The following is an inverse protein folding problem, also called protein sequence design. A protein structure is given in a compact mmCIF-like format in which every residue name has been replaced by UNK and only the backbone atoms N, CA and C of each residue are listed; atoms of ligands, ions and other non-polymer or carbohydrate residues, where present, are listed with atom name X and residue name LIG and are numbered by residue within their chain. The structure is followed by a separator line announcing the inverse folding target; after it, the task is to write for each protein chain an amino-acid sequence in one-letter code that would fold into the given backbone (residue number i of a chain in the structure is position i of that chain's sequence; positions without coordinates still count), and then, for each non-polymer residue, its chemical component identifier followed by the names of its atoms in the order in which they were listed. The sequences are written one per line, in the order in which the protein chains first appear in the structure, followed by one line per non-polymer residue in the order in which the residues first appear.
data_IF_987709779825
#
_entry.id   IF_987709779825
#
_cell.length_a   1.000
_cell.length_b   1.000
_cell.length_c   1.000
_cell.angle_alpha   90.00
_cell.angle_beta   90.00
_cell.angle_gamma   90.00
#
_symmetry.space_group_name_H-M   'P 1'
#
loop_
_entity.id
_entity.type
_entity.pdbx_description
1 polymer ?
#
# COMPACT_ATOMS: atom_id res chain seq x y z
N UNK A 1 24.82 16.18 17.48
CA UNK A 1 23.60 15.46 17.72
C UNK A 1 22.99 15.27 16.03
N UNK A 2 23.58 13.87 15.78
CA UNK A 2 22.83 14.09 14.17
C UNK A 2 21.58 13.62 14.14
N UNK A 3 20.59 14.30 13.48
CA UNK A 3 19.21 13.73 13.18
C UNK A 3 19.01 13.04 11.53
N UNK A 4 18.67 11.88 11.87
CA UNK A 4 18.26 11.17 10.29
C UNK A 4 16.61 11.29 10.30
N UNK A 5 16.75 12.42 9.97
CA UNK A 5 14.69 12.64 9.60
C UNK A 5 13.57 11.20 8.79
N UNK A 6 14.66 10.26 8.12
CA UNK A 6 14.02 9.19 7.38
C UNK A 6 13.70 7.73 7.39
N UNK A 7 14.24 7.47 9.37
CA UNK A 7 14.44 6.15 9.81
C UNK A 7 14.11 5.96 11.08
N UNK A 8 13.94 6.76 12.25
CA UNK A 8 13.82 6.34 13.71
C UNK A 8 13.69 4.63 14.04
N UNK A 9 14.74 4.08 14.32
CA UNK A 9 14.75 3.16 15.39
C UNK A 9 14.82 1.93 14.40
N UNK A 10 15.77 1.14 14.68
CA UNK A 10 15.39 -0.50 14.36
C UNK A 10 14.03 -1.04 14.41
N UNK A 11 14.00 -1.68 13.48
CA UNK A 11 13.04 -2.71 13.47
C UNK A 11 13.02 -4.02 14.68
N UNK A 12 13.48 -4.24 15.58
CA UNK A 12 13.80 -4.87 16.43
C UNK A 12 12.22 -5.01 17.08
N UNK A 13 11.57 -5.78 17.14
CA UNK A 13 10.59 -6.21 18.11
C UNK A 13 11.44 -6.60 19.70
N UNK A 14 11.33 -5.09 20.25
CA UNK A 14 11.35 -5.52 21.86
C UNK A 14 9.96 -5.30 21.89
N UNK A 15 9.41 -6.43 22.87
CA UNK A 15 8.10 -6.64 23.53
C UNK A 15 7.91 -5.50 24.20
N UNK A 16 7.01 -5.04 24.14
CA UNK A 16 6.96 -3.56 24.88
C UNK A 16 7.34 -2.27 24.86
N UNK A 17 8.21 -2.15 24.06
CA UNK A 17 9.06 -0.79 24.30
C UNK A 17 8.92 -0.02 23.07
N UNK A 18 8.84 -0.31 21.85
CA UNK A 18 8.23 0.18 20.14
C UNK A 18 7.04 0.75 20.33
N UNK A 19 5.99 0.81 21.60
CA UNK A 19 4.77 0.82 21.26
C UNK A 19 4.51 2.18 21.85
N UNK A 20 5.45 2.63 22.36
CA UNK A 20 5.62 3.79 23.16
C UNK A 20 6.14 5.27 22.83
N UNK A 21 6.84 5.53 21.86
CA UNK A 21 7.56 6.78 21.27
C UNK A 21 6.14 7.03 20.66
N UNK A 22 5.41 8.35 20.96
CA UNK A 22 4.38 8.85 19.86
C UNK A 22 5.09 8.86 18.59
N UNK A 23 4.77 8.67 17.27
CA UNK A 23 5.09 9.61 16.16
C UNK A 23 4.70 10.75 16.26
N UNK A 24 5.63 11.52 16.72
CA UNK A 24 4.90 13.34 16.60
C UNK A 24 3.93 13.77 15.59
N UNK A 25 3.81 13.19 14.81
CA UNK A 25 3.03 13.50 13.08
C UNK A 25 2.84 11.73 13.03
N UNK A 26 1.33 11.60 12.60
CA UNK A 26 0.78 10.72 11.70
C UNK A 26 1.50 10.73 10.27
N UNK A 27 1.85 9.90 9.22
CA UNK A 27 2.29 9.92 7.84
C UNK A 27 1.01 10.14 6.56
N UNK A 28 0.03 11.44 7.10
CA UNK A 28 -0.76 11.63 6.15
C UNK A 28 -0.56 12.13 4.80
N UNK A 29 0.55 13.00 4.91
CA UNK A 29 1.21 13.97 3.72
C UNK A 29 2.14 12.76 2.78
N UNK A 30 2.70 11.52 3.58
CA UNK A 30 2.98 10.76 2.67
C UNK A 30 2.55 9.96 2.05
N UNK A 31 1.15 9.15 2.85
CA UNK A 31 0.11 8.49 1.79
C UNK A 31 -0.32 9.24 1.22
N UNK A 32 -0.60 10.27 1.35
CA UNK A 32 -1.55 11.20 0.64
C UNK A 32 -0.59 11.72 -0.68
N UNK A 33 0.76 11.64 -1.35
CA UNK A 33 1.62 11.77 -2.25
C UNK A 33 1.83 10.59 -2.33
N UNK A 34 2.05 9.39 -2.42
CA UNK A 34 2.45 7.93 -2.98
C UNK A 34 0.59 7.47 -2.98
N UNK A 35 -0.37 8.08 -2.68
CA UNK A 35 -1.16 7.74 -3.22
C UNK A 35 -1.83 8.35 -4.55
N UNK A 36 -2.00 9.53 -4.96
CA UNK A 36 -1.88 10.33 -6.00
C UNK A 36 -0.78 10.16 -6.63
N UNK A 37 0.68 9.36 -6.30
CA UNK A 37 1.43 9.32 -7.55
C UNK A 37 1.10 8.09 -8.18
N UNK A 38 0.50 6.71 -7.43
CA UNK A 38 -0.05 5.63 -8.34
C UNK A 38 -1.51 5.83 -8.70
N UNK A 39 -2.35 7.17 -8.29
CA UNK A 39 -3.44 6.96 -8.67
C UNK A 39 -3.79 7.05 -10.47
N UNK A 40 -2.32 8.00 -11.19
CA UNK A 40 -3.06 7.83 -12.79
C UNK A 40 -3.25 6.90 -13.38
N UNK A 41 -1.90 6.09 -13.25
CA UNK A 41 -2.20 4.64 -14.05
C UNK A 41 -3.70 3.36 -13.60
N UNK A 42 -3.43 3.57 -12.11
CA UNK A 42 -4.39 2.78 -11.54
C UNK A 42 -5.90 3.27 -12.10
N UNK A 43 -6.27 4.47 -12.46
CA UNK A 43 -7.66 5.55 -12.66
C UNK A 43 -8.24 5.17 -14.61
N UNK A 44 -6.76 5.36 -14.88
CA UNK A 44 -6.07 5.09 -16.34
C UNK A 44 -6.74 3.78 -16.82
N UNK A 45 -6.52 2.99 -16.46
CA UNK A 45 -6.36 0.99 -16.90
C UNK A 45 -8.11 1.11 -16.12
N UNK A 46 -8.28 1.47 -14.75
CA UNK A 46 -10.05 1.80 -14.45
C UNK A 46 -11.00 2.11 -15.60
N UNK A 47 -10.44 3.27 -16.47
CA UNK A 47 -11.37 3.60 -17.21
C UNK A 47 -11.47 2.84 -18.38
N UNK A 48 -10.26 2.05 -18.64
CA UNK A 48 -10.33 0.75 -19.90
C UNK A 48 -11.66 0.15 -19.41
N UNK A 49 -11.74 -0.40 -17.94
CA UNK A 49 -12.01 -1.25 -17.63
C UNK A 49 -14.36 -0.95 -17.25
N UNK A 50 -14.36 -0.17 -16.98
CA UNK A 50 -15.44 0.56 -16.44
C UNK A 50 -15.86 1.56 -17.02
N UNK A 51 -17.57 1.64 -17.35
CA UNK A 51 -18.00 2.67 -18.47
C UNK A 51 -19.75 2.90 -17.57
N UNK A 52 -19.88 4.02 -17.89
CA UNK A 52 -21.50 4.79 -17.23
C UNK A 52 -21.30 4.44 -15.66
N UNK A 53 -21.90 4.07 -15.20
CA UNK A 53 -22.64 3.71 -13.65
C UNK A 53 -21.12 3.32 -13.19
N UNK A 54 -20.62 2.32 -13.50
CA UNK A 54 -19.01 1.29 -13.16
C UNK A 54 -18.16 2.43 -12.55
N UNK A 55 -18.12 4.19 -13.31
CA UNK A 55 -17.15 5.07 -12.66
C UNK A 55 -17.37 5.44 -11.71
N UNK A 56 -18.75 6.00 -11.34
CA UNK A 56 -19.33 5.92 -9.82
C UNK A 56 -19.07 4.75 -8.84
N UNK A 57 -18.80 3.54 -9.09
CA UNK A 57 -18.45 2.61 -8.22
C UNK A 57 -16.62 2.54 -8.29
N UNK A 58 -16.15 2.69 -9.23
CA UNK A 58 -14.66 2.96 -9.37
C UNK A 58 -14.38 4.34 -8.45
N UNK A 59 -14.76 5.34 -8.67
CA UNK A 59 -14.76 6.23 -7.77
C UNK A 59 -14.90 6.38 -6.00
N UNK A 60 -15.78 5.90 -5.52
CA UNK A 60 -16.34 4.85 -4.36
C UNK A 60 -15.18 4.30 -3.95
N UNK A 61 -14.96 3.74 -4.80
CA UNK A 61 -13.47 2.45 -4.42
C UNK A 61 -12.46 3.21 -3.97
N UNK A 62 -12.01 3.99 -4.84
CA UNK A 62 -10.83 5.31 -4.91
C UNK A 62 -11.09 5.97 -3.38
N UNK A 63 -12.14 6.65 -3.45
CA UNK A 63 -11.99 7.56 -1.86
C UNK A 63 -12.06 6.46 -0.90
N UNK A 64 -12.72 5.27 -0.75
CA UNK A 64 -12.77 4.66 -0.03
C UNK A 64 -11.25 3.82 0.73
N UNK A 65 -10.41 3.69 -0.60
CA UNK A 65 -9.00 3.08 0.14
C UNK A 65 -8.08 3.84 0.79
N UNK A 66 -8.54 5.33 0.11
CA UNK A 66 -7.90 6.82 0.52
C UNK A 66 -8.30 6.80 1.79
N UNK A 67 -9.26 7.06 2.18
CA UNK A 67 -10.08 7.24 3.42
C UNK A 67 -9.66 6.15 4.78
N UNK A 68 -9.69 4.72 4.12
CA UNK A 68 -9.22 3.52 4.36
C UNK A 68 -7.98 3.76 5.43
N UNK A 69 -6.80 4.48 4.20
CA UNK A 69 -5.11 4.68 4.53
C UNK A 69 -5.34 5.92 5.37
N UNK A 70 -5.80 6.20 5.17
CA UNK A 70 -5.89 7.62 6.03
C UNK A 70 -6.72 7.46 7.35
N UNK A 71 -7.52 6.55 7.71
CA UNK A 71 -7.74 5.94 9.15
C UNK A 71 -6.56 5.23 9.57
N UNK A 72 -5.76 4.30 9.08
CA UNK A 72 -4.66 3.44 9.53
C UNK A 72 -3.83 4.36 9.74
N UNK A 73 -3.53 5.53 9.25
CA UNK A 73 -2.27 6.42 9.95
C UNK A 73 -2.48 6.73 10.92
N UNK A 74 -3.90 6.70 11.88
CA UNK A 74 -3.70 7.15 13.25
C UNK A 74 -3.72 5.28 13.55
N UNK A 75 -4.21 4.62 13.43
CA UNK A 75 -4.21 3.01 14.35
C UNK A 75 -2.67 2.64 13.87
N UNK A 76 -2.24 2.81 13.37
CA UNK A 76 -0.64 2.01 12.77
C UNK A 76 0.24 3.04 11.78
N UNK A 77 0.77 4.07 12.35
CA UNK A 77 1.14 4.97 11.67
C UNK A 77 2.82 4.57 11.22
N UNK A 78 3.41 3.40 11.84
CA UNK A 78 4.30 2.63 10.74
C UNK A 78 4.15 1.65 10.05
N UNK A 79 3.22 0.85 9.97
CA UNK A 79 2.92 -0.09 8.89
C UNK A 79 2.48 0.61 7.85
N UNK A 80 1.60 1.89 8.07
CA UNK A 80 1.44 2.96 6.63
C UNK A 80 2.79 3.21 6.30
N UNK A 81 4.00 3.93 7.05
CA UNK A 81 5.03 4.25 6.79
C UNK A 81 5.50 3.49 5.89
N UNK A 82 5.73 2.19 6.33
CA UNK A 82 6.45 0.64 5.23
C UNK A 82 5.69 0.92 3.85
N UNK A 83 4.15 0.58 4.09
CA UNK A 83 3.72 0.31 2.69
C UNK A 83 4.11 1.67 2.24
N UNK A 84 3.82 2.86 2.73
CA UNK A 84 4.23 3.67 1.48
C UNK A 84 5.05 4.09 0.81
N UNK A 85 6.73 3.41 1.58
CA UNK A 85 8.15 3.36 1.19
C UNK A 85 7.88 2.17 -0.39
N UNK A 86 6.95 1.27 0.36
CA UNK A 86 7.38 0.23 -0.84
C UNK A 86 6.37 1.01 -2.49
N UNK A 87 5.22 1.72 -1.90
CA UNK A 87 4.11 1.95 -2.87
C UNK A 87 5.00 3.30 -3.18
N UNK A 88 6.08 4.03 -3.09
CA UNK A 88 6.90 5.02 -4.27
C UNK A 88 7.49 4.14 -5.43
N UNK A 89 8.02 2.33 -4.88
CA UNK A 89 8.74 1.33 -5.55
C UNK A 89 7.40 1.22 -6.53
N UNK A 90 6.33 0.67 -6.44
CA UNK A 90 5.14 0.56 -6.96
C UNK A 90 4.81 1.63 -8.08
N UNK A 91 4.94 2.63 -7.79
CA UNK A 91 4.56 3.77 -8.36
C UNK A 91 6.13 4.06 -9.73
N UNK A 92 7.22 4.20 -8.75
CA UNK A 92 8.30 3.93 -10.60
C UNK A 92 8.22 2.69 -11.02
N UNK A 93 7.56 1.58 -10.78
CA UNK A 93 7.19 0.39 -11.66
C UNK A 93 6.26 0.34 -12.57
N UNK A 94 5.21 1.75 -12.58
CA UNK A 94 4.22 1.47 -13.26
C UNK A 94 4.75 2.42 -14.43
N UNK A 95 5.67 2.55 -14.99
CA UNK A 95 6.10 2.51 -16.07
C UNK A 95 5.68 1.43 -17.25
N UNK A 96 5.97 0.32 -16.66
CA UNK A 96 5.29 -1.45 -16.68
C UNK A 96 4.20 -1.57 -16.26
N UNK A 97 2.89 -1.35 -16.17
CA UNK A 97 1.75 -1.28 -15.02
C UNK A 97 1.19 -2.63 -14.95
N UNK A 98 2.32 -3.85 -15.01
CA UNK A 98 1.85 -5.71 -15.34
C UNK A 98 1.09 -6.12 -13.54
N UNK A 99 1.95 -5.26 -12.79
CA UNK A 99 1.00 -5.73 -11.28
C UNK A 99 -0.13 -5.07 -10.83
N UNK A 100 -0.06 -3.71 -11.60
CA UNK A 100 -1.61 -3.60 -12.07
C UNK A 100 -2.77 -3.90 -12.32
N UNK A 101 -1.97 -4.38 -13.87
CA UNK A 101 -2.86 -5.21 -14.42
C UNK A 101 -3.62 -6.87 -14.42
N UNK A 102 -2.57 -7.33 -13.18
CA UNK A 102 -2.71 -8.72 -12.41
C UNK A 102 -3.37 -8.37 -11.43
N UNK A 103 -3.55 -7.69 -10.46
CA UNK A 103 -4.48 -7.06 -9.54
C UNK A 103 -6.07 -6.53 -10.10
N UNK A 104 -5.98 -5.78 -10.99
CA UNK A 104 -7.21 -5.56 -12.10
C UNK A 104 -7.98 -6.59 -12.20
N UNK A 105 -7.36 -7.71 -13.20
CA UNK A 105 -7.60 -9.04 -13.37
C UNK A 105 -8.39 -9.68 -12.25
N UNK A 106 -7.91 -10.08 -11.36
CA UNK A 106 -8.39 -10.58 -9.89
C UNK A 106 -9.64 -9.80 -9.11
N UNK A 107 -9.36 -8.47 -9.42
CA UNK A 107 -10.15 -7.53 -9.11
C UNK A 107 -11.78 -7.78 -9.95
N UNK A 108 -11.83 -7.75 -11.27
CA UNK A 108 -12.65 -8.28 -12.41
C UNK A 108 -13.07 -9.70 -11.79
N UNK A 109 -12.60 -10.54 -11.49
CA UNK A 109 -12.90 -11.89 -10.85
C UNK A 109 -13.10 -11.70 -9.86
N UNK A 110 -12.90 -11.68 -8.80
CA UNK A 110 -13.73 -11.17 -7.93
C UNK A 110 -15.46 -10.66 -7.68
N UNK A 111 -15.32 -9.40 -8.68
CA UNK A 111 -16.85 -9.17 -9.18
C UNK A 111 -17.41 -9.59 -9.93
N UNK A 112 -16.91 -10.51 -10.86
CA UNK A 112 -18.12 -11.45 -11.19
C UNK A 112 -18.44 -12.88 -10.76
N UNK A 113 -17.45 -13.18 -10.03
CA UNK A 113 -17.79 -14.23 -8.78
C UNK A 113 -19.11 -13.77 -7.84
N UNK A 114 -19.04 -12.72 -7.94
CA UNK A 114 -20.25 -11.99 -6.98
C UNK A 114 -21.78 -11.35 -8.07
N UNK A 115 -21.43 -11.86 -9.43
CA UNK A 115 -22.56 -11.48 -10.05
C UNK A 115 -23.04 -10.51 -10.35
N UNK A 116 -21.52 -9.44 -10.43
CA UNK A 116 -21.67 -8.23 -10.83
C UNK A 116 -21.41 -7.86 -12.14
N UNK A 117 -21.00 -8.31 -13.03
CA UNK A 117 -20.61 -8.20 -14.05
C UNK A 117 -21.54 -8.77 -15.60
N UNK A 118 -22.07 -7.84 -16.09
CA UNK A 118 -23.09 -7.89 -17.20
C UNK A 118 -22.14 -7.85 -18.70
N UNK A 119 -22.74 -9.12 -19.45
CA UNK A 119 -21.67 -9.78 -20.29
C UNK A 119 -20.94 -10.83 -19.96
N UNK A 120 -20.90 -11.98 -21.55
CA UNK A 120 -20.16 -13.49 -21.36
C UNK A 120 -18.50 -12.97 -21.98
N UNK A 121 -18.39 -11.39 -22.35
CA UNK A 121 -17.00 -11.18 -22.17
C UNK A 121 -16.46 -11.14 -21.19
N UNK A 122 -14.91 -10.87 -20.90
CA UNK A 122 -14.20 -10.95 -20.39
C UNK A 122 -13.70 -9.02 -19.52
N UNK A 123 -13.95 -8.42 -20.73
CA UNK A 123 -14.38 -7.08 -20.66
C UNK A 123 -16.07 -6.68 -20.46
N UNK A 124 -16.88 -7.18 -19.96
CA UNK A 124 -18.12 -6.82 -19.67
C UNK A 124 -18.34 -5.89 -19.19
N UNK A 125 -19.59 -5.00 -19.41
CA UNK A 125 -19.66 -3.66 -18.16
C UNK A 125 -19.89 -4.42 -16.98
N UNK A 126 -19.23 -3.27 -16.10
CA UNK A 126 -19.38 -3.58 -14.58
C UNK A 126 -19.89 -2.45 -14.37
N UNK A 127 -21.00 -3.39 -13.06
CA UNK A 127 -22.44 -2.29 -12.72
C UNK A 127 -21.52 -1.50 -11.52
N UNK A 128 -22.16 -0.43 -10.90
CA UNK A 128 -21.33 0.08 -9.93
C UNK A 128 -20.84 -0.56 -8.75
N UNK A 129 -21.42 -1.18 -8.07
CA UNK A 129 -21.13 -2.22 -7.40
C UNK A 129 -19.81 -3.46 -7.45
N UNK A 130 -19.90 -3.39 -8.90
CA UNK A 130 -19.22 -4.46 -9.13
C UNK A 130 -17.42 -3.30 -9.80
N UNK A 131 -17.53 -2.55 -10.57
CA UNK A 131 -16.62 -1.52 -9.93
C UNK A 131 -15.62 -0.82 -8.90
N UNK A 132 -17.06 -1.00 -7.77
CA UNK A 132 -16.59 -0.69 -6.54
C UNK A 132 -15.59 -2.34 -5.67
N UNK A 133 -15.99 -3.32 -5.77
CA UNK A 133 -15.43 -4.36 -5.75
C UNK A 133 -14.28 -4.25 -6.48
N UNK A 134 -14.17 -4.52 -8.08
CA UNK A 134 -12.93 -4.65 -8.42
C UNK A 134 -11.74 -3.76 -8.20
N UNK A 135 -12.28 -2.16 -7.79
CA UNK A 135 -11.43 -1.12 -7.51
C UNK A 135 -10.74 -1.83 -6.18
N UNK A 136 -11.38 -2.09 -5.21
CA UNK A 136 -11.42 -2.60 -3.35
C UNK A 136 -10.35 -3.46 -3.53
N UNK A 137 -10.53 -4.79 -4.15
CA UNK A 137 -9.73 -5.88 -4.64
C UNK A 137 -8.63 -5.49 -4.97
N UNK A 138 -8.27 -4.91 -6.26
CA UNK A 138 -7.03 -4.37 -6.85
C UNK A 138 -6.26 -3.07 -6.00
N UNK A 139 -6.70 -2.84 -5.38
CA UNK A 139 -6.49 -1.37 -4.21
C UNK A 139 -5.64 -2.45 -3.12
N UNK A 140 -6.34 -3.12 -2.39
CA UNK A 140 -5.65 -4.29 -1.38
C UNK A 140 -4.65 -5.35 -1.81
N UNK A 141 -4.81 -5.53 -3.20
CA UNK A 141 -3.85 -6.67 -4.11
C UNK A 141 -2.29 -5.78 -4.17
N UNK A 142 -2.78 -4.47 -4.24
CA UNK A 142 -1.39 -3.49 -4.70
C UNK A 142 -0.84 -2.99 -3.24
N UNK A 143 -1.65 -2.60 -2.17
CA UNK A 143 -0.90 -1.98 -0.94
C UNK A 143 -0.68 -3.13 -0.24
N UNK A 144 -0.56 -4.61 -0.52
CA UNK A 144 -0.30 -5.91 0.49
C UNK A 144 0.69 -5.90 -0.88
N UNK A 145 1.15 -5.88 -2.25
CA UNK A 145 2.63 -6.05 -2.65
C UNK A 145 3.21 -4.69 -2.04
N UNK A 146 3.00 -3.94 -1.94
CA UNK A 146 3.79 -2.20 -1.52
C UNK A 146 4.35 -2.63 -0.11
N UNK A 147 3.13 -2.82 0.71
CA UNK A 147 3.89 -3.84 2.00
C UNK A 147 5.23 -4.82 2.14
N UNK A 148 5.09 -5.60 1.19
CA UNK A 148 5.87 -6.49 0.67
C UNK A 148 7.60 -6.38 0.50
N UNK A 149 7.23 -5.16 -0.83
CA UNK A 149 8.15 -4.72 -1.53
C UNK A 149 8.84 -3.77 -0.38
N UNK A 150 7.94 -2.91 0.61
CA UNK A 150 8.93 -2.17 1.79
C UNK A 150 9.92 -2.86 2.58
N UNK A 151 8.80 -4.19 3.14
CA UNK A 151 9.72 -5.20 4.00
C UNK A 151 11.13 -6.20 3.34
N UNK A 152 10.84 -5.83 2.00
CA UNK A 152 11.86 -6.68 1.67
C UNK A 152 13.60 -5.82 1.74
N UNK A 153 12.86 -4.53 0.97
CA UNK A 153 13.70 -3.36 1.21
C UNK A 153 14.64 -3.03 2.35
N UNK A 154 13.90 -3.40 3.48
CA UNK A 154 14.47 -3.29 4.92
C UNK A 154 15.13 -4.67 5.25
N UNK A 155 14.69 -5.68 4.98
CA UNK A 155 15.59 -6.72 5.06
C UNK A 155 16.76 -7.12 4.59
N UNK A 156 16.96 -6.62 3.29
CA UNK A 156 18.35 -6.32 2.23
C UNK A 156 18.96 -5.25 3.10
N UNK A 157 18.39 -4.19 3.41
CA UNK A 157 19.30 -2.91 4.30
C UNK A 157 19.88 -3.93 5.54
N UNK A 158 19.15 -4.37 6.29
CA UNK A 158 19.52 -5.24 7.55
C UNK A 158 20.82 -6.50 7.01
N UNK A 159 20.55 -6.75 6.13
CA UNK A 159 21.81 -7.65 5.81
C UNK A 159 23.12 -7.17 5.50
N UNK A 160 22.56 -6.03 3.91
CA UNK A 160 23.89 -5.74 3.67
C UNK A 160 25.04 -4.54 4.49
N UNK A 161 24.52 -4.15 5.29
CA UNK A 161 24.84 -2.55 5.66
C UNK A 161 25.78 -3.23 7.61
N UNK A 162 26.81 -3.35 7.33
CA UNK A 162 27.11 -3.75 8.83
C UNK A 162 27.13 -2.09 10.04
N UNK A 163 26.83 -1.13 9.57
CA UNK A 163 26.48 0.08 10.51
C UNK A 163 25.29 0.12 10.80
N UNK A 164 24.08 -0.37 9.81
CA UNK A 164 22.69 -0.40 10.34
C UNK A 164 23.17 -1.76 11.43
N UNK A 165 23.25 -2.60 10.88
CA UNK A 165 23.73 -3.89 12.31
C UNK A 165 24.10 -3.16 13.39
N UNK A 166 24.99 -3.07 13.36
CA UNK A 166 25.91 -2.38 15.03
C UNK A 166 24.71 -1.26 15.60
N UNK A 167 23.95 -0.73 14.89
CA UNK A 167 23.01 0.45 15.19
C UNK A 167 21.64 0.09 15.96
N UNK A 168 21.25 -1.24 14.96
CA UNK A 168 20.12 -2.37 15.72
C UNK A 168 20.85 -2.91 16.91
N UNK A 169 22.16 -3.42 17.17
CA UNK A 169 22.95 -4.17 18.79
C UNK A 169 22.71 -2.95 19.29
N UNK A 170 23.15 -1.77 19.12
CA UNK A 170 23.36 -0.94 20.26
C UNK A 170 21.99 -0.45 20.50
N UNK A 171 21.05 -0.66 19.98
CA UNK A 171 19.65 -0.07 20.25
C UNK A 171 18.75 -1.82 20.64
N UNK A 172 19.42 -2.76 21.00
CA UNK A 172 18.81 -3.62 21.78
C UNK A 172 19.51 -3.57 23.27
N UNK A 173 20.62 -3.40 23.08
CA UNK A 173 21.54 -3.69 24.60
C UNK A 173 21.40 -4.76 24.90
N UNK A 174 22.11 -5.01 26.15
CA UNK A 174 22.68 -6.83 26.27
C UNK A 174 21.37 -6.99 27.11
N UNK A 175 20.79 -8.03 26.22
CA UNK A 175 19.78 -9.12 27.46
C UNK A 175 20.35 -9.78 28.16
N UNK A 176 20.83 -9.06 29.33
CA UNK A 176 21.33 -10.10 30.24
C UNK A 176 20.08 -11.01 30.53
N UNK A 177 20.31 -12.00 30.51
CA UNK A 177 19.17 -13.21 30.97
C UNK A 177 19.74 -13.66 32.48
#
# INVERSE_FOLDING_TARGET
MAYDPDFDGAIVKRPGWAADRPMDRPPYDLWTWVYLANLPVATFLGFLAAYGPGLIGMGLGVAGLYAGGRWRCRANPRAVRMVSYGGLITAALQIFPLLQIFAGILGIGAASALGQHHGAEPMGTLTAAGALIATLVTGIVMISLAGTAGFFTLAVRYAVSPSFRAEVAEQTGPFKL
#
